data_IF_136067049731
#
_entry.id   IF_136067049731
#
_cell.length_a   1.000
_cell.length_b   1.000
_cell.length_c   1.000
_cell.angle_alpha   90.00
_cell.angle_beta   90.00
_cell.angle_gamma   90.00
#
_symmetry.space_group_name_H-M   'P 1'
#
loop_
_entity.id
_entity.type
_entity.pdbx_description
1 polymer ?
#
# COMPACT_ATOMS: atom_id res chain seq x y z
N UNK A 1 28.63 -25.93 17.37
CA UNK A 1 28.23 -24.76 17.19
C UNK A 1 26.95 -24.89 16.67
N UNK A 2 25.69 -24.70 17.22
CA UNK A 2 24.38 -24.78 16.40
C UNK A 2 24.11 -23.39 15.44
N UNK A 3 24.29 -22.72 14.37
CA UNK A 3 24.28 -21.96 13.45
C UNK A 3 22.78 -21.73 13.87
N UNK A 4 21.76 -21.08 14.61
CA UNK A 4 21.11 -20.46 14.41
C UNK A 4 20.43 -19.95 13.01
N UNK A 5 19.87 -20.83 12.14
CA UNK A 5 19.25 -19.82 11.18
C UNK A 5 17.56 -19.26 11.89
N UNK A 6 18.19 -17.95 12.37
CA UNK A 6 16.89 -16.89 12.14
C UNK A 6 15.75 -17.03 10.77
N UNK A 7 14.57 -17.43 10.60
CA UNK A 7 14.01 -17.10 10.05
C UNK A 7 13.30 -15.57 9.87
N UNK A 8 14.50 -15.13 8.66
CA UNK A 8 14.43 -13.31 8.78
C UNK A 8 12.89 -12.36 8.27
N UNK A 9 12.26 -13.54 7.66
CA UNK A 9 11.20 -12.89 6.28
C UNK A 9 10.03 -12.24 6.60
N UNK A 10 10.24 -11.36 7.42
CA UNK A 10 8.91 -9.54 8.41
C UNK A 10 9.84 -8.66 7.54
N UNK A 11 8.70 -7.87 6.32
CA UNK A 11 9.14 -6.54 6.36
C UNK A 11 8.39 -5.69 7.24
N UNK A 12 8.69 -4.39 7.26
CA UNK A 12 7.60 -3.64 8.45
C UNK A 12 7.86 -2.54 7.59
N UNK A 13 6.74 -1.60 7.25
CA UNK A 13 6.61 -0.28 6.71
C UNK A 13 5.88 0.63 7.16
N UNK A 14 6.03 1.80 7.19
CA UNK A 14 5.29 2.97 7.28
C UNK A 14 4.27 3.30 5.98
N UNK A 15 3.04 3.24 6.26
CA UNK A 15 2.10 3.91 5.25
C UNK A 15 2.18 5.31 5.30
N UNK A 16 1.84 6.49 4.28
CA UNK A 16 1.55 8.00 4.62
C UNK A 16 0.70 8.48 3.55
N UNK A 17 0.73 9.94 3.87
CA UNK A 17 0.22 10.67 2.63
C UNK A 17 -1.30 9.80 1.79
N UNK A 18 -1.88 9.26 2.41
CA UNK A 18 -2.85 8.35 1.42
C UNK A 18 -3.85 9.70 0.94
N UNK A 19 -4.63 9.52 -0.25
CA UNK A 19 -5.47 10.40 -0.85
C UNK A 19 -6.28 9.80 -1.65
N UNK A 20 -7.40 10.40 -1.28
CA UNK A 20 -9.22 9.46 -2.04
C UNK A 20 -9.11 10.75 -3.02
N UNK A 21 -9.83 10.87 -4.12
CA UNK A 21 -10.12 11.94 -4.61
C UNK A 21 -11.21 11.72 -5.71
N UNK A 22 -12.18 12.74 -5.92
CA UNK A 22 -12.80 12.29 -6.91
C UNK A 22 -12.65 13.63 -7.47
N UNK A 23 -12.41 13.57 -9.03
CA UNK A 23 -12.35 15.36 -9.76
C UNK A 23 -12.82 14.78 -11.28
N UNK A 24 -13.79 15.78 -11.58
CA UNK A 24 -14.64 15.15 -12.56
C UNK A 24 -15.11 13.93 -13.23
N UNK A 25 -16.19 13.27 -12.07
CA UNK A 25 -16.54 11.82 -11.85
C UNK A 25 -15.52 11.03 -12.04
N UNK A 26 -13.64 10.75 -12.11
CA UNK A 26 -12.68 10.23 -11.83
C UNK A 26 -12.07 9.76 -10.67
N UNK A 27 -12.10 8.76 -10.35
CA UNK A 27 -11.54 8.19 -8.99
C UNK A 27 -10.29 8.44 -9.28
N UNK A 28 -9.24 9.28 -8.12
CA UNK A 28 -7.84 9.36 -7.86
C UNK A 28 -7.67 8.34 -6.48
N UNK A 29 -6.70 7.91 -6.23
CA UNK A 29 -5.72 7.40 -5.56
C UNK A 29 -4.72 7.36 -5.20
N UNK A 30 -3.77 7.80 -3.94
CA UNK A 30 -2.03 7.43 -3.62
C UNK A 30 -1.84 7.46 -2.66
N UNK A 31 -1.04 6.57 -2.46
CA UNK A 31 -0.21 6.78 -1.23
C UNK A 31 1.23 6.51 -0.87
N UNK A 32 2.17 6.96 -0.14
CA UNK A 32 3.14 6.53 -0.23
C UNK A 32 3.42 5.63 1.06
N UNK A 33 4.57 4.77 0.34
CA UNK A 33 5.50 4.08 1.82
C UNK A 33 6.90 4.22 1.92
N UNK A 34 7.10 4.33 3.41
CA UNK A 34 8.53 4.23 3.88
C UNK A 34 9.37 3.31 4.01
N UNK A 35 10.58 3.25 3.32
CA UNK A 35 11.07 2.69 3.01
C UNK A 35 12.38 2.45 2.11
N UNK A 36 13.82 2.35 2.41
CA UNK A 36 15.05 3.52 2.75
C UNK A 36 14.71 4.47 1.68
N UNK A 37 14.40 4.19 0.49
CA UNK A 37 13.41 5.36 -0.29
C UNK A 37 11.98 5.47 -0.59
N UNK A 38 11.59 7.28 -0.33
CA UNK A 38 10.00 7.20 -0.54
C UNK A 38 9.75 6.42 -1.72
N UNK A 39 8.96 5.03 -1.76
CA UNK A 39 7.84 4.71 -2.91
C UNK A 39 6.54 5.08 -3.07
N UNK A 40 6.07 5.89 -4.05
CA UNK A 40 4.54 5.94 -4.13
C UNK A 40 3.86 5.57 -5.25
N UNK A 41 2.87 4.71 -5.08
CA UNK A 41 2.01 4.17 -5.69
C UNK A 41 0.82 5.07 -5.56
N UNK A 42 0.26 5.40 -6.82
CA UNK A 42 -0.87 6.12 -8.00
C UNK A 42 -1.83 5.07 -8.69
N UNK A 43 -3.36 4.81 -8.70
CA UNK A 43 -4.39 4.51 -9.24
C UNK A 43 -5.26 5.37 -9.76
N UNK A 44 -5.85 5.47 -10.88
CA UNK A 44 -7.17 6.52 -11.47
C UNK A 44 -7.98 5.29 -12.09
N UNK A 45 -9.18 5.59 -11.91
CA UNK A 45 -10.27 4.81 -12.43
C UNK A 45 -10.13 3.17 -12.09
N UNK A 46 -9.86 2.72 -11.13
CA UNK A 46 -9.65 1.55 -10.78
C UNK A 46 -10.51 0.42 -10.67
N UNK A 47 -10.43 -0.68 -10.96
CA UNK A 47 -11.60 -1.68 -10.31
C UNK A 47 -11.13 -2.41 -9.10
N UNK A 48 -12.29 -2.45 -7.99
CA UNK A 48 -11.97 -3.34 -7.03
C UNK A 48 -11.04 -4.67 -7.54
N UNK A 49 -10.03 -4.55 -6.77
CA UNK A 49 -9.13 -6.01 -6.83
C UNK A 49 -7.58 -5.64 -7.64
N UNK A 50 -7.67 -4.72 -8.47
CA UNK A 50 -6.80 -4.54 -9.68
C UNK A 50 -5.26 -4.30 -8.41
N UNK A 51 -4.75 -4.64 -9.24
CA UNK A 51 -2.82 -4.36 -8.98
C UNK A 51 -2.59 -3.24 -10.01
N UNK A 52 -1.69 -2.81 -9.22
CA UNK A 52 -1.09 -1.43 -9.61
C UNK A 52 0.09 -1.51 -9.91
N UNK A 53 1.20 -1.17 -10.65
CA UNK A 53 2.89 -0.65 -10.45
C UNK A 53 2.85 0.70 -9.31
N UNK A 54 3.22 0.69 -8.21
CA UNK A 54 4.37 1.82 -7.43
C UNK A 54 5.18 2.29 -8.44
N UNK A 55 5.86 3.23 -7.86
CA UNK A 55 7.01 4.14 -8.52
C UNK A 55 8.36 3.60 -8.50
N UNK A 56 8.28 2.58 -7.68
CA UNK A 56 9.17 1.31 -7.77
C UNK A 56 8.48 -0.11 -8.38
N UNK A 57 8.65 -0.46 -9.21
CA UNK A 57 8.45 -1.69 -9.98
C UNK A 57 8.08 -2.74 -9.07
N UNK A 58 9.66 -3.08 -8.19
CA UNK A 58 9.18 -4.30 -7.09
C UNK A 58 7.80 -3.81 -5.96
N UNK A 59 7.48 -3.14 -6.20
CA UNK A 59 6.26 -2.48 -5.33
C UNK A 59 5.24 -2.79 -5.90
N UNK A 60 4.10 -2.97 -5.35
CA UNK A 60 2.10 -2.96 -6.24
C UNK A 60 1.26 -2.76 -5.21
N UNK A 61 0.23 -1.87 -5.46
CA UNK A 61 -0.99 -1.98 -4.44
C UNK A 61 -2.39 -2.05 -5.27
N UNK A 62 -2.82 -2.73 -4.37
CA UNK A 62 -4.27 -3.33 -4.47
C UNK A 62 -5.51 -2.28 -3.74
N UNK A 63 -6.44 -2.23 -4.54
CA UNK A 63 -7.67 -1.59 -3.86
C UNK A 63 -8.56 -2.46 -3.95
N UNK A 64 -9.21 -2.68 -2.72
CA UNK A 64 -10.07 -3.60 -2.47
C UNK A 64 -11.46 -3.24 -2.22
N UNK A 65 -11.35 -1.77 -2.49
CA UNK A 65 -12.53 -0.89 -2.00
C UNK A 65 -13.20 0.01 -2.98
N UNK A 66 -14.27 1.16 -3.21
CA UNK A 66 -14.02 2.16 -3.44
C UNK A 66 -13.66 3.24 -3.27
N UNK A 67 -13.01 3.38 -2.36
CA UNK A 67 -12.46 4.58 -1.52
C UNK A 67 -10.81 4.27 -1.17
N UNK A 68 -10.28 2.82 -1.72
CA UNK A 68 -9.15 2.85 -0.61
C UNK A 68 -8.52 2.52 0.35
N UNK A 69 -10.19 2.63 1.41
CA UNK A 69 -10.09 2.43 2.82
C UNK A 69 -8.85 0.47 2.98
N UNK A 70 -9.81 -0.36 2.42
CA UNK A 70 -8.70 -1.34 2.23
C UNK A 70 -8.03 -1.78 0.59
N UNK A 71 -6.95 -2.07 1.17
CA UNK A 71 -5.59 -2.22 0.64
C UNK A 71 -4.69 -3.46 0.52
N UNK A 72 -3.88 -3.98 -0.03
CA UNK A 72 -3.05 -4.60 -0.50
C UNK A 72 -1.67 -3.94 -0.78
N UNK A 73 -0.68 -4.69 -0.61
CA UNK A 73 0.76 -4.49 -0.74
C UNK A 73 1.60 -5.40 -1.18
N UNK A 74 2.17 -5.66 -2.18
CA UNK A 74 2.57 -6.23 -2.58
C UNK A 74 4.21 -5.66 -2.62
N UNK A 75 5.12 -6.43 -2.02
CA UNK A 75 7.23 -6.15 -2.82
C UNK A 75 8.17 -7.33 -2.52
N UNK A 76 8.20 -7.48 -4.02
CA UNK A 76 9.11 -8.54 -4.63
C UNK A 76 11.01 -7.95 -4.57
N UNK A 77 11.37 -8.94 -3.48
CA UNK A 77 12.53 -8.80 -3.06
C UNK A 77 13.51 -10.17 -3.39
N UNK A 78 14.27 -10.54 -4.16
CA UNK A 78 15.15 -11.39 -4.85
C UNK A 78 14.37 -12.83 -5.13
N UNK A 79 13.27 -12.30 -5.68
CA UNK A 79 12.36 -13.18 -6.50
C UNK A 79 11.16 -13.77 -4.84
N UNK A 80 11.31 -13.29 -3.58
CA UNK A 80 10.22 -13.62 -2.68
C UNK A 80 9.25 -12.08 -2.54
N UNK A 81 7.88 -12.66 -2.63
CA UNK A 81 7.00 -11.32 -2.50
C UNK A 81 6.82 -11.51 -1.16
N UNK A 82 6.47 -10.60 -0.73
CA UNK A 82 5.96 -10.07 0.56
C UNK A 82 4.73 -9.59 0.31
N UNK A 83 3.44 -9.55 1.29
CA UNK A 83 2.85 -9.07 0.96
C UNK A 83 2.19 -8.72 2.69
N UNK A 84 0.68 -7.75 2.68
CA UNK A 84 0.14 -7.31 3.89
C UNK A 84 -0.99 -6.51 3.57
N UNK A 85 -1.92 -6.82 3.85
CA UNK A 85 -3.33 -5.91 4.50
C UNK A 85 -3.29 -4.69 5.29
N UNK A 86 -3.89 -3.98 4.71
CA UNK A 86 -3.94 -2.35 5.02
C UNK A 86 -5.48 -1.82 5.28
N UNK A 87 -5.86 -1.10 6.86
CA UNK A 87 -6.61 -0.34 6.58
C UNK A 87 -6.38 1.19 6.79
N UNK A 88 -6.73 1.89 5.75
CA UNK A 88 -6.77 3.48 5.58
C UNK A 88 -7.54 4.35 6.00
N UNK A 89 -7.76 4.90 7.56
CA UNK A 89 -8.22 5.73 8.07
C UNK A 89 -8.56 7.11 7.20
N UNK A 90 -9.73 7.56 6.77
CA UNK A 90 -9.40 8.77 6.23
C UNK A 90 -10.67 10.32 6.85
N UNK A 91 -10.05 11.25 6.61
CA UNK A 91 -10.59 12.42 7.61
C UNK A 91 -11.13 13.21 6.00
N UNK A 92 -11.95 13.98 6.14
CA UNK A 92 -12.25 15.13 5.14
C UNK A 92 -14.10 14.92 4.49
N UNK A 93 -13.83 15.92 3.32
CA UNK A 93 -15.53 15.66 2.67
C UNK A 93 -15.46 14.18 1.74
N UNK A 94 -16.57 13.24 2.27
CA UNK A 94 -17.03 12.09 1.51
C UNK A 94 -17.98 12.98 0.32
N UNK A 95 -17.84 12.08 -1.17
CA UNK A 95 -16.30 11.25 -1.35
C UNK A 95 -15.43 11.98 -2.48
N UNK A 96 -15.51 13.93 -2.20
CA UNK A 96 -14.89 14.38 -2.96
C UNK A 96 -13.27 14.41 -2.67
N UNK A 97 -13.29 14.64 -1.32
CA UNK A 97 -11.43 14.66 -1.33
C UNK A 97 -11.38 14.53 0.10
N UNK A 98 -10.73 12.99 0.55
CA UNK A 98 -10.32 12.44 1.59
C UNK A 98 -8.93 12.07 1.65
N UNK A 99 -8.14 12.47 3.31
CA UNK A 99 -7.15 12.47 3.14
C UNK A 99 -6.76 11.25 4.74
N UNK A 100 -5.44 10.76 4.70
CA UNK A 100 -5.63 9.65 5.46
C UNK A 100 -5.22 10.64 7.13
N UNK A 101 -5.91 9.96 7.68
CA UNK A 101 -6.04 10.22 9.26
C UNK A 101 -4.68 9.79 9.93
N UNK A 102 -3.44 10.39 9.58
CA UNK A 102 -2.22 9.61 10.90
C UNK A 102 -1.53 8.77 9.79
N UNK A 103 -0.09 8.08 10.45
CA UNK A 103 0.47 7.42 9.82
C UNK A 103 0.07 6.07 10.19
N UNK A 104 0.23 4.73 9.54
CA UNK A 104 0.15 3.70 10.20
C UNK A 104 1.50 2.89 9.15
N UNK A 105 1.75 1.71 10.45
CA UNK A 105 2.74 0.79 10.36
C UNK A 105 1.92 -0.89 10.30
N UNK A 106 2.54 -0.73 8.69
CA UNK A 106 2.11 -2.05 8.22
C UNK A 106 3.09 -3.34 8.06
N UNK A 107 2.98 -4.29 7.94
CA UNK A 107 4.05 -5.63 8.06
C UNK A 107 3.40 -6.35 7.10
N UNK A 108 4.81 -6.54 5.99
CA UNK A 108 4.60 -7.72 5.09
C UNK A 108 5.47 -8.79 5.35
N UNK A 109 4.65 -9.80 4.91
CA UNK A 109 5.13 -11.58 5.79
C UNK A 109 5.22 -12.06 4.08
N UNK A 110 6.29 -12.91 3.94
CA UNK A 110 6.54 -13.63 2.86
C UNK A 110 5.64 -14.96 2.34
N UNK A 111 4.96 -14.50 0.95
CA UNK A 111 4.30 -15.74 0.82
C UNK A 111 4.97 -16.85 0.33
N UNK A 112 4.47 -18.15 0.97
CA UNK A 112 4.47 -19.53 0.66
C UNK A 112 4.46 -19.68 -0.86
#
# INVERSE_FOLDING_TARGET
>A
MIAYSTCHGRQVITLFNALYSVINDQALYQISIDQPTVVSCAAKEWAIGDWFPCSDASWSLQINDKQGVSIKINHIVDGVTYCGDATIQFTGAIPVYQIQDGNITVTLEPVD
#
